data_IF_915010653244
#
_entry.id   IF_915010653244
#
_cell.length_a   1.000
_cell.length_b   1.000
_cell.length_c   1.000
_cell.angle_alpha   90.00
_cell.angle_beta   90.00
_cell.angle_gamma   90.00
#
_symmetry.space_group_name_H-M   'P 1'
#
loop_
_entity.id
_entity.type
_entity.pdbx_description
1 polymer ?
#
# COMPACT_ATOMS: atom_id res chain seq x y z
N UNK A 1 20.53 13.53 13.67
CA UNK A 1 19.98 13.62 12.10
C UNK A 1 18.86 13.95 12.29
N UNK A 2 19.02 15.18 11.84
CA UNK A 2 17.29 15.41 11.06
C UNK A 2 17.16 14.41 10.43
N UNK A 3 16.18 13.55 9.89
CA UNK A 3 15.34 13.25 8.79
C UNK A 3 15.19 13.99 7.94
N UNK A 4 15.48 13.98 6.89
CA UNK A 4 14.88 15.12 5.77
C UNK A 4 13.54 14.15 5.63
N UNK A 5 12.43 15.91 5.77
CA UNK A 5 11.19 15.35 5.72
C UNK A 5 10.93 15.20 4.20
N UNK A 6 10.88 14.08 3.73
CA UNK A 6 10.09 13.41 2.31
C UNK A 6 8.49 13.30 1.89
N UNK A 7 7.84 13.82 1.27
CA UNK A 7 6.74 14.03 1.16
C UNK A 7 6.40 13.25 -0.08
N UNK A 8 4.95 12.73 0.03
CA UNK A 8 4.41 11.46 -1.03
C UNK A 8 4.80 12.24 -2.44
N UNK A 9 4.52 13.93 -2.40
CA UNK A 9 4.02 14.08 -3.64
C UNK A 9 5.83 14.56 -4.88
N UNK A 10 7.06 15.33 -3.69
CA UNK A 10 7.76 14.77 -4.24
C UNK A 10 8.61 13.43 -4.80
N UNK A 11 8.06 12.72 -3.70
CA UNK A 11 8.27 11.23 -4.18
C UNK A 11 8.46 10.49 -5.28
N UNK A 12 6.81 11.08 -5.46
CA UNK A 12 6.52 10.63 -6.77
C UNK A 12 6.79 11.54 -7.56
N UNK A 13 6.94 12.74 -8.05
CA UNK A 13 7.54 13.50 -9.16
C UNK A 13 8.98 13.05 -9.54
N UNK A 14 10.00 12.98 -8.41
CA UNK A 14 10.75 12.07 -8.52
C UNK A 14 10.75 10.74 -9.26
N UNK A 15 10.05 9.88 -8.86
CA UNK A 15 9.48 8.27 -9.54
C UNK A 15 9.18 8.54 -10.79
N UNK A 16 8.40 9.48 -11.29
CA UNK A 16 7.97 9.82 -12.67
C UNK A 16 8.57 10.40 -13.08
N UNK A 17 9.52 11.06 -12.51
CA UNK A 17 10.94 11.76 -13.86
C UNK A 17 10.23 13.12 -14.00
N UNK A 18 9.28 13.85 -12.93
CA UNK A 18 8.53 14.56 -13.80
C UNK A 18 8.94 16.09 -13.30
N UNK A 19 9.03 17.14 -13.62
CA UNK A 19 9.73 18.27 -13.16
C UNK A 19 8.33 19.08 -12.90
N UNK A 20 7.19 19.31 -11.98
CA UNK A 20 6.24 20.34 -12.16
C UNK A 20 6.69 21.66 -12.76
N UNK A 21 7.52 22.33 -12.58
CA UNK A 21 7.49 23.78 -13.63
C UNK A 21 7.32 22.85 -14.93
N UNK A 22 7.53 22.24 -15.60
CA UNK A 22 8.43 21.92 -16.35
C UNK A 22 6.94 21.17 -17.49
N UNK A 23 6.06 20.59 -16.57
CA UNK A 23 5.27 20.02 -16.64
C UNK A 23 3.72 20.63 -17.10
N UNK A 24 3.40 21.76 -15.82
CA UNK A 24 2.44 22.49 -15.70
C UNK A 24 2.82 23.60 -16.51
N UNK A 25 3.71 23.56 -16.91
CA UNK A 25 4.17 24.94 -17.71
C UNK A 25 3.76 26.56 -17.25
N UNK A 26 2.54 26.90 -18.24
CA UNK A 26 2.36 28.56 -18.23
C UNK A 26 1.19 28.51 -17.61
N UNK A 27 0.66 27.56 -17.28
CA UNK A 27 -0.92 27.00 -17.16
C UNK A 27 -1.38 27.22 -15.34
N UNK A 28 -0.11 27.12 -14.74
CA UNK A 28 -0.46 27.26 -13.37
C UNK A 28 0.20 28.37 -12.92
N UNK A 29 -0.22 29.12 -12.28
CA UNK A 29 0.28 30.28 -11.40
C UNK A 29 1.65 30.11 -10.14
N UNK A 30 2.79 30.93 -10.34
CA UNK A 30 3.62 30.51 -9.79
C UNK A 30 3.82 31.16 -8.24
N UNK A 31 3.69 30.83 -7.33
CA UNK A 31 3.99 31.40 -5.79
C UNK A 31 5.31 32.26 -5.76
N UNK A 32 4.33 33.79 -5.35
CA UNK A 32 5.54 34.38 -5.09
C UNK A 32 5.34 35.18 -3.67
N UNK A 33 4.82 34.19 -2.45
CA UNK A 33 4.51 34.72 -1.43
C UNK A 33 5.59 34.37 -0.33
N UNK A 34 5.59 34.29 0.94
CA UNK A 34 6.34 33.03 1.92
C UNK A 34 5.87 31.86 1.60
N UNK A 35 6.82 30.84 1.80
CA UNK A 35 6.91 29.25 2.02
C UNK A 35 5.64 29.18 2.75
N UNK A 36 4.47 28.67 2.12
CA UNK A 36 3.33 27.77 2.95
C UNK A 36 2.82 26.63 2.28
N UNK A 37 2.13 25.85 3.51
CA UNK A 37 1.86 24.63 3.14
C UNK A 37 1.15 24.08 2.40
N UNK A 38 1.16 22.89 1.54
CA UNK A 38 -0.01 22.32 0.29
C UNK A 38 -0.55 21.64 1.46
N UNK A 39 -1.99 22.10 1.17
CA UNK A 39 -3.31 22.00 1.50
C UNK A 39 -3.54 20.40 1.67
N UNK A 40 -2.71 18.92 0.50
CA UNK A 40 -2.95 18.32 0.31
C UNK A 40 -1.89 17.43 0.91
N UNK A 41 -0.56 17.30 0.60
CA UNK A 41 0.65 16.71 1.36
C UNK A 41 1.38 17.01 2.12
N UNK A 42 0.88 18.50 2.71
CA UNK A 42 1.68 19.24 3.93
C UNK A 42 3.30 20.30 3.71
N UNK A 43 3.66 19.40 2.37
CA UNK A 43 4.75 20.23 1.77
C UNK A 43 4.74 21.54 1.65
N UNK A 44 5.57 22.14 2.06
CA UNK A 44 5.76 23.60 1.84
C UNK A 44 6.06 23.85 0.48
N UNK A 45 5.23 24.88 -0.35
CA UNK A 45 5.57 25.59 -0.78
C UNK A 45 6.57 26.94 -1.26
N UNK A 46 7.08 26.68 -2.42
CA UNK A 46 8.12 27.58 -2.48
C UNK A 46 7.82 28.62 -2.85
N UNK A 47 8.98 30.13 -2.85
CA UNK A 47 8.92 31.34 -4.08
C UNK A 47 9.31 30.61 -5.38
N UNK A 48 8.62 30.93 -6.64
CA UNK A 48 8.88 30.33 -7.86
C UNK A 48 8.22 28.87 -8.22
N UNK A 49 7.50 28.25 -7.34
CA UNK A 49 6.84 26.80 -7.81
C UNK A 49 5.76 27.37 -7.99
N UNK A 50 5.08 26.25 -9.14
CA UNK A 50 4.06 26.14 -9.60
C UNK A 50 2.92 25.23 -8.41
N UNK A 51 1.93 26.42 -8.59
CA UNK A 51 0.75 25.77 -7.73
C UNK A 51 -0.81 25.80 -8.34
N UNK A 52 -1.72 25.32 -7.54
CA UNK A 52 -3.24 25.70 -7.79
C UNK A 52 -3.88 26.04 -6.15
N UNK A 53 -4.92 27.42 -6.91
CA UNK A 53 -5.04 27.80 -5.58
C UNK A 53 -5.84 27.16 -5.17
N UNK A 54 -6.46 26.97 -3.53
CA UNK A 54 -7.28 26.19 -2.64
C UNK A 54 -8.73 26.65 -3.24
N UNK A 55 -9.30 25.61 -4.14
CA UNK A 55 -10.68 25.59 -4.46
C UNK A 55 -11.16 24.07 -4.40
N UNK A 56 -12.07 23.97 -2.74
CA UNK A 56 -12.82 22.44 -3.41
C UNK A 56 -14.03 22.48 -4.02
N UNK A 57 -13.78 21.76 -4.72
CA UNK A 57 -14.78 21.50 -5.58
C UNK A 57 -16.00 20.38 -4.95
N UNK A 58 -16.98 20.93 -5.24
CA UNK A 58 -18.33 20.23 -4.37
C UNK A 58 -18.09 18.95 -5.00
N UNK A 59 -18.41 17.80 -3.89
CA UNK A 59 -17.96 16.49 -4.54
C UNK A 59 -16.59 16.06 -3.73
N UNK A 60 -16.01 16.80 -3.75
CA UNK A 60 -14.49 16.00 -2.90
C UNK A 60 -14.25 15.43 -1.33
N UNK A 61 -14.30 14.24 -1.54
CA UNK A 61 -14.62 13.03 -0.66
C UNK A 61 -13.58 12.91 0.50
N UNK A 62 -12.44 13.47 0.35
CA UNK A 62 -11.18 12.80 0.84
C UNK A 62 -10.98 14.25 2.09
N UNK A 63 -11.70 15.28 2.06
CA UNK A 63 -11.11 16.49 2.80
C UNK A 63 -10.65 16.05 4.28
N UNK A 64 -10.82 14.85 5.10
CA UNK A 64 -9.93 14.36 6.20
C UNK A 64 -8.60 14.16 6.01
N UNK A 65 -8.43 13.87 5.03
CA UNK A 65 -6.66 13.56 5.00
C UNK A 65 -5.85 14.90 4.29
N UNK A 66 -6.45 16.21 4.13
CA UNK A 66 -5.94 16.98 3.90
C UNK A 66 -4.56 17.60 5.16
N UNK A 67 -3.58 17.93 4.87
CA UNK A 67 -2.86 17.98 5.94
C UNK A 67 -2.79 19.38 5.98
N UNK A 68 -3.41 20.64 5.47
CA UNK A 68 -3.55 22.19 5.35
C UNK A 68 -4.72 22.47 4.56
N UNK A 69 -6.18 22.23 4.98
CA UNK A 69 -7.45 22.96 4.98
C UNK A 69 -7.41 24.00 4.46
N UNK A 70 -7.91 24.32 3.03
CA UNK A 70 -7.80 25.98 2.54
C UNK A 70 -6.97 25.89 2.34
N UNK A 71 -5.69 25.50 1.97
CA UNK A 71 -4.32 25.77 1.73
C UNK A 71 -4.23 25.43 0.50
N UNK A 72 -3.35 26.39 -0.39
CA UNK A 72 -2.76 26.04 -1.94
C UNK A 72 -2.55 24.85 -1.80
N UNK A 73 -2.60 23.86 -2.92
CA UNK A 73 -1.77 22.83 -3.56
C UNK A 73 -0.48 23.00 -4.39
N UNK A 74 0.54 22.29 -3.72
CA UNK A 74 1.86 22.04 -4.80
C UNK A 74 1.77 21.87 -5.97
N UNK A 75 2.36 22.19 -6.77
CA UNK A 75 2.81 21.71 -8.57
C UNK A 75 2.77 19.98 -8.68
N UNK A 76 3.17 18.99 -7.92
CA UNK A 76 3.36 17.38 -7.31
C UNK A 76 1.55 16.88 -7.12
N UNK A 77 1.01 17.36 -6.47
CA UNK A 77 -0.42 17.28 -5.40
C UNK A 77 -1.33 17.95 -6.47
N UNK A 78 -0.86 18.62 -7.57
CA UNK A 78 -1.91 18.90 -8.57
C UNK A 78 -1.77 17.89 -9.72
N UNK A 79 -0.61 17.46 -10.14
CA UNK A 79 -0.24 16.40 -10.97
C UNK A 79 -1.14 14.96 -10.83
N UNK A 80 -0.95 14.93 -9.47
CA UNK A 80 -1.20 13.43 -8.62
C UNK A 80 -2.63 13.76 -8.41
N UNK A 81 -3.63 14.77 -8.95
CA UNK A 81 -4.78 14.64 -8.74
C UNK A 81 -5.42 15.01 -10.47
N UNK A 82 -4.31 14.83 -11.39
CA UNK A 82 -5.18 14.24 -12.86
C UNK A 82 -5.42 12.98 -12.98
N UNK A 83 -6.76 12.74 -13.89
CA UNK A 83 -7.50 11.49 -14.10
C UNK A 83 -6.05 10.21 -14.74
N UNK A 84 -5.14 10.57 -15.30
CA UNK A 84 -4.01 9.90 -15.74
C UNK A 84 -3.06 9.11 -14.44
N UNK A 85 -2.94 9.98 -13.54
CA UNK A 85 -2.20 10.10 -12.30
C UNK A 85 -3.29 8.70 -11.87
N UNK A 86 -4.09 9.39 -11.18
CA UNK A 86 -4.77 8.63 -10.45
C UNK A 86 -5.32 6.92 -11.01
N UNK A 87 -5.49 6.82 -11.98
CA UNK A 87 -5.80 5.80 -13.02
C UNK A 87 -4.57 4.78 -12.97
N UNK A 88 -3.51 5.60 -13.77
CA UNK A 88 -1.76 4.52 -13.95
C UNK A 88 -1.06 4.34 -12.04
N UNK A 89 -1.61 4.64 -11.41
CA UNK A 89 -0.56 4.83 -9.75
C UNK A 89 -1.48 4.03 -9.14
N UNK A 90 -2.76 3.38 -9.84
CA UNK A 90 -3.86 2.40 -8.88
C UNK A 90 -3.38 1.70 -7.94
N UNK A 91 -2.32 0.65 -8.72
CA UNK A 91 -1.77 -0.68 -8.22
C UNK A 91 -0.24 -0.34 -8.17
N UNK A 92 0.46 0.81 -7.55
CA UNK A 92 2.04 0.97 -7.33
C UNK A 92 2.65 1.06 -6.18
N UNK A 93 4.08 0.70 -6.31
CA UNK A 93 5.44 0.97 -5.34
C UNK A 93 6.20 2.52 -5.79
N UNK A 94 6.02 3.35 -5.20
CA UNK A 94 6.90 4.50 -6.02
C UNK A 94 8.14 4.81 -5.13
N UNK A 95 8.81 4.78 -5.64
CA UNK A 95 10.20 4.80 -5.04
C UNK A 95 11.30 5.76 -5.50
N UNK A 96 12.95 6.23 -4.72
CA UNK A 96 13.38 7.32 -5.63
C UNK A 96 13.81 6.53 -7.10
N UNK A 97 14.08 5.34 -7.64
CA UNK A 97 14.36 4.49 -8.69
C UNK A 97 13.04 4.59 -9.85
N UNK A 98 11.96 4.89 -9.10
CA UNK A 98 10.75 4.70 -10.14
C UNK A 98 9.45 4.04 -9.39
N UNK A 99 8.72 3.97 -10.55
CA UNK A 99 6.70 3.43 -10.26
C UNK A 99 7.32 1.68 -10.62
N UNK A 100 6.74 0.87 -9.63
CA UNK A 100 6.64 -0.17 -9.38
C UNK A 100 5.64 -1.03 -9.49
N UNK A 101 4.54 -1.72 -10.71
CA UNK A 101 3.06 -1.98 -10.66
C UNK A 101 3.14 -3.12 -9.59
N UNK A 102 1.99 -3.26 -8.99
CA UNK A 102 1.69 -4.33 -8.14
C UNK A 102 0.31 -4.87 -7.96
N UNK A 103 0.23 -4.93 -9.30
CA UNK A 103 -1.36 -5.54 -9.73
C UNK A 103 -1.28 -6.83 -9.40
N UNK A 104 -0.36 -7.35 -9.52
CA UNK A 104 -0.11 -9.53 -9.58
C UNK A 104 -0.03 -9.45 -8.36
N UNK A 105 -0.29 -10.52 -8.08
CA UNK A 105 -0.03 -11.61 -6.26
C UNK A 105 1.85 -11.66 -6.49
N UNK A 106 1.87 -12.11 -7.39
CA UNK A 106 3.50 -12.13 -7.23
C UNK A 106 4.53 -10.98 -6.99
N UNK A 107 3.62 -9.72 -7.22
CA UNK A 107 4.70 -8.40 -7.11
C UNK A 107 4.11 -8.09 -5.94
N UNK A 108 3.11 -8.23 -5.40
CA UNK A 108 2.63 -7.71 -3.91
C UNK A 108 3.01 -8.85 -2.63
N UNK A 109 3.59 -9.87 -3.37
CA UNK A 109 4.51 -10.87 -2.47
C UNK A 109 5.93 -10.07 -2.20
N UNK A 110 6.18 -9.93 -3.20
CA UNK A 110 7.56 -8.87 -3.36
C UNK A 110 7.41 -8.00 -2.32
N UNK A 111 6.51 -7.23 -2.29
CA UNK A 111 6.35 -6.45 -1.56
C UNK A 111 6.35 -6.49 -0.10
N UNK A 112 5.66 -7.74 0.20
CA UNK A 112 5.32 -8.01 2.26
C UNK A 112 6.35 -8.86 1.96
N UNK A 113 7.51 -9.45 1.76
CA UNK A 113 8.72 -10.48 2.24
C UNK A 113 9.74 -9.72 1.60
N UNK A 114 10.19 -8.73 0.82
CA UNK A 114 11.58 -8.23 0.58
C UNK A 114 10.97 -6.42 0.03
N UNK A 115 10.51 -5.71 0.51
CA UNK A 115 9.99 -4.49 0.28
C UNK A 115 11.11 -3.65 -0.49
N UNK A 116 11.01 -2.72 -1.13
CA UNK A 116 11.65 -1.58 -1.33
C UNK A 116 12.64 -1.11 0.05
N UNK A 117 14.33 -0.46 -1.08
CA UNK A 117 14.78 0.55 0.16
C UNK A 117 14.13 1.77 0.75
N UNK A 118 13.78 2.36 1.67
CA UNK A 118 13.35 3.64 2.29
C UNK A 118 13.78 4.37 1.31
N UNK A 119 13.17 5.71 1.05
CA UNK A 119 11.67 6.06 1.31
C UNK A 119 11.09 5.60 -0.11
N UNK A 120 9.70 4.49 0.34
CA UNK A 120 8.60 4.39 -0.74
C UNK A 120 7.05 4.86 -0.51
N UNK A 121 6.26 4.55 -1.44
CA UNK A 121 4.96 5.00 -1.06
C UNK A 121 4.16 3.72 -1.98
N UNK A 122 3.21 2.83 -1.19
CA UNK A 122 2.72 1.48 -1.47
C UNK A 122 1.28 2.01 -1.76
N UNK A 123 0.57 1.81 -2.76
CA UNK A 123 -0.71 2.24 -3.19
C UNK A 123 -1.50 1.11 -3.55
N UNK A 124 -3.06 0.77 -3.36
CA UNK A 124 -3.38 -0.35 -3.95
C UNK A 124 -5.34 0.35 -4.26
N UNK A 125 -5.76 0.39 -5.25
CA UNK A 125 -6.96 1.02 -5.35
C UNK A 125 -7.95 0.15 -5.27
N UNK A 126 -9.15 0.23 -4.21
CA UNK A 126 -10.10 -0.45 -4.60
C UNK A 126 -10.98 0.15 -5.59
N UNK A 127 -11.08 1.16 -6.10
CA UNK A 127 -12.21 1.66 -6.59
C UNK A 127 -11.14 2.78 -7.54
N UNK A 128 -11.79 2.85 -8.97
CA UNK A 128 -11.51 4.10 -10.06
C UNK A 128 -11.32 5.15 -9.80
N UNK A 129 -10.23 6.02 -10.00
CA UNK A 129 -10.11 7.58 -9.92
C UNK A 129 -9.96 7.65 -8.55
N UNK A 130 -9.15 6.88 -7.43
CA UNK A 130 -8.25 7.54 -6.23
C UNK A 130 -7.12 8.01 -5.87
N UNK A 131 -7.59 9.55 -5.12
CA UNK A 131 -6.37 10.46 -4.41
C UNK A 131 -5.36 9.60 -3.64
N UNK A 132 -4.84 8.11 -4.21
CA UNK A 132 -4.55 7.82 -3.05
C UNK A 132 -2.79 7.85 -2.49
N UNK A 133 -1.61 8.34 -3.29
CA UNK A 133 -0.10 8.75 -3.60
C UNK A 133 -0.24 9.69 -2.38
N UNK A 134 -0.55 11.10 -2.62
CA UNK A 134 -0.56 12.06 -1.54
C UNK A 134 -0.71 11.81 -0.31
N UNK A 135 -2.25 11.13 -0.29
CA UNK A 135 -3.03 10.80 0.79
C UNK A 135 -1.92 9.55 1.92
N UNK A 136 -1.03 8.90 1.57
CA UNK A 136 -0.32 7.91 1.78
C UNK A 136 0.92 8.35 2.47
N UNK A 137 1.38 8.21 3.63
CA UNK A 137 2.97 8.88 4.76
C UNK A 137 3.54 7.92 3.75
N UNK A 138 4.72 8.13 3.63
CA UNK A 138 6.00 7.92 2.57
C UNK A 138 7.05 7.25 3.91
N UNK A 139 7.06 5.76 3.60
CA UNK A 139 7.71 4.46 4.39
C UNK A 139 9.22 4.89 4.56
N UNK A 140 9.76 4.71 5.13
CA UNK A 140 11.34 5.28 5.88
C UNK A 140 11.67 4.28 6.63
N UNK A 141 11.03 3.24 6.37
CA UNK A 141 11.79 1.78 6.87
C UNK A 141 11.45 0.48 6.37
N UNK A 142 12.01 -0.29 6.14
CA UNK A 142 11.61 -1.56 5.02
C UNK A 142 10.98 -2.83 6.37
N UNK A 143 11.43 -2.62 8.14
CA UNK A 143 11.05 -3.30 8.84
C UNK A 143 9.62 -2.89 9.15
N UNK A 144 9.17 -1.72 9.07
CA UNK A 144 7.81 -1.51 9.26
C UNK A 144 7.49 -0.46 7.99
N UNK A 145 6.08 0.07 7.34
CA UNK A 145 6.07 0.20 6.07
C UNK A 145 4.21 0.48 6.07
N UNK A 146 4.01 1.55 5.39
CA UNK A 146 2.41 1.62 5.15
C UNK A 146 2.18 1.33 3.85
N UNK A 147 1.04 1.29 3.44
CA UNK A 147 0.44 0.65 2.18
C UNK A 147 -1.27 1.76 2.71
N UNK A 148 -1.65 2.05 2.00
CA UNK A 148 -2.46 2.62 1.57
C UNK A 148 -3.63 1.51 0.35
N UNK A 149 -4.72 1.15 0.96
CA UNK A 149 -5.75 0.28 0.63
C UNK A 149 -6.89 0.97 0.38
N UNK A 150 -7.46 1.62 -0.58
CA UNK A 150 -8.59 2.68 -0.88
C UNK A 150 -8.64 3.74 0.14
N UNK A 151 -9.31 3.71 1.46
CA UNK A 151 -9.33 4.55 2.25
C UNK A 151 -8.88 3.67 3.66
N UNK A 152 -8.99 2.65 3.68
CA UNK A 152 -7.56 1.67 4.50
C UNK A 152 -6.10 1.95 4.48
N UNK A 153 -5.78 2.64 5.59
CA UNK A 153 -4.30 2.77 5.79
C UNK A 153 -3.29 1.33 6.34
N UNK A 154 -2.84 0.88 6.07
CA UNK A 154 -2.02 -0.91 6.63
C UNK A 154 -1.53 -0.25 7.40
N UNK A 155 -0.64 -0.56 8.03
CA UNK A 155 1.05 -0.57 8.91
C UNK A 155 1.16 -2.35 8.90
N UNK A 156 2.40 -2.45 7.80
CA UNK A 156 2.94 -3.99 7.79
C UNK A 156 4.46 -4.19 8.21
N UNK A 157 4.88 -5.44 8.94
CA UNK A 157 5.83 -5.38 9.41
C UNK A 157 6.25 -6.99 8.79
N UNK A 158 7.15 -6.91 7.79
CA UNK A 158 7.58 -8.22 6.89
C UNK A 158 8.07 -9.26 7.51
N UNK A 159 8.54 -9.04 9.02
CA UNK A 159 8.95 -10.06 9.99
C UNK A 159 8.04 -10.88 10.39
N UNK A 160 6.85 -9.97 10.70
CA UNK A 160 5.76 -10.95 11.00
C UNK A 160 4.68 -11.54 10.28
N UNK A 161 4.97 -11.41 9.27
CA UNK A 161 4.45 -11.85 7.68
C UNK A 161 5.02 -13.11 7.50
N UNK A 162 6.15 -13.14 7.57
CA UNK A 162 7.20 -14.58 7.42
C UNK A 162 7.58 -15.10 8.24
N UNK A 163 7.19 -14.81 9.76
CA UNK A 163 7.17 -15.78 10.99
C UNK A 163 5.58 -15.99 10.91
N UNK A 164 4.44 -15.64 10.42
CA UNK A 164 3.69 -16.28 10.29
C UNK A 164 3.58 -17.10 9.41
N UNK A 165 4.07 -17.32 7.88
CA UNK A 165 3.89 -18.52 7.14
C UNK A 165 4.85 -19.30 7.87
N UNK A 166 5.98 -19.25 8.33
CA UNK A 166 6.21 -20.61 8.47
C UNK A 166 5.80 -21.07 9.99
N UNK A 167 5.25 -20.46 10.86
CA UNK A 167 3.54 -20.81 11.92
C UNK A 167 2.80 -21.27 11.14
N UNK A 168 2.34 -21.34 9.90
CA UNK A 168 1.38 -21.59 9.49
C UNK A 168 1.65 -23.07 8.67
N UNK A 169 3.10 -22.64 8.19
CA UNK A 169 3.53 -24.34 7.13
C UNK A 169 3.60 -25.34 8.76
N UNK A 170 4.12 -25.21 9.37
CA UNK A 170 4.39 -26.02 10.92
C UNK A 170 2.82 -26.52 11.48
N UNK A 171 2.19 -25.28 11.52
CA UNK A 171 0.62 -25.79 12.11
C UNK A 171 0.21 -26.77 10.77
N UNK A 172 0.17 -26.78 9.84
CA UNK A 172 -0.69 -27.85 8.52
C UNK A 172 0.20 -29.03 8.31
N UNK A 173 1.28 -29.12 9.03
CA UNK A 173 1.95 -30.58 9.40
C UNK A 173 2.07 -30.94 10.56
N UNK A 174 1.54 -30.59 11.69
CA UNK A 174 1.07 -31.09 12.60
C UNK A 174 -0.22 -31.62 12.53
N UNK A 175 -1.10 -31.05 11.85
CA UNK A 175 -2.23 -31.54 11.66
C UNK A 175 -2.75 -31.95 10.96
N UNK A 176 -1.97 -32.35 9.82
CA UNK A 176 -1.39 -33.58 8.88
C UNK A 176 -1.15 -34.85 9.54
N UNK A 177 -0.16 -35.06 10.64
CA UNK A 177 -0.01 -36.07 11.13
C UNK A 177 -0.97 -36.71 11.92
N UNK A 178 -1.56 -35.80 12.85
CA UNK A 178 -2.65 -35.64 13.74
C UNK A 178 -4.16 -36.33 13.27
N UNK A 179 -4.60 -36.22 11.69
CA UNK A 179 -5.68 -36.78 11.22
C UNK A 179 -5.53 -38.10 10.85
N UNK A 180 -6.62 -38.83 11.33
CA UNK A 180 -6.85 -40.23 11.45
C UNK A 180 -6.81 -40.73 9.73
N UNK A 181 -6.52 -41.70 9.07
CA UNK A 181 -6.48 -42.22 7.96
C UNK A 181 -8.11 -41.99 7.14
N UNK A 182 -9.15 -42.37 8.29
CA UNK A 182 -10.55 -42.48 7.73
C UNK A 182 -10.56 -41.14 7.50
N UNK A 183 -10.36 -39.92 7.85
CA UNK A 183 -10.60 -38.37 7.84
C UNK A 183 -9.96 -37.94 6.53
N UNK A 184 -8.76 -38.37 6.32
CA UNK A 184 -7.87 -37.65 5.04
C UNK A 184 -8.72 -38.15 3.63
N UNK A 185 -9.18 -39.48 3.84
CA UNK A 185 -9.73 -39.51 2.79
C UNK A 185 -10.82 -39.01 2.48
N UNK A 186 -12.02 -38.05 3.63
CA UNK A 186 -12.80 -37.82 3.26
C UNK A 186 -12.83 -36.10 3.07
N UNK A 187 -11.91 -35.39 4.02
CA UNK A 187 -11.89 -34.30 4.22
C UNK A 187 -10.76 -33.44 3.46
N UNK A 188 -10.21 -33.60 2.45
CA UNK A 188 -8.70 -33.64 1.34
C UNK A 188 -7.73 -33.12 2.68
N UNK A 189 -7.05 -32.29 1.43
CA UNK A 189 -5.73 -31.65 1.90
C UNK A 189 -5.99 -30.13 3.52
N UNK A 190 -5.46 -30.42 4.43
CA UNK A 190 -5.54 -29.52 5.14
C UNK A 190 -5.03 -28.07 4.63
N UNK A 191 -5.42 -27.22 4.61
CA UNK A 191 -5.20 -25.82 4.76
C UNK A 191 -4.71 -25.18 5.33
N UNK A 192 -3.35 -24.41 4.13
CA UNK A 192 -2.15 -23.48 4.88
C UNK A 192 -2.79 -22.57 5.56
N UNK A 193 -3.74 -22.12 5.52
CA UNK A 193 -4.25 -20.94 6.20
C UNK A 193 -4.75 -21.06 8.10
N UNK A 194 -4.62 -21.00 8.84
CA UNK A 194 -5.39 -20.97 10.07
C UNK A 194 -6.71 -20.26 10.46
N UNK A 195 -6.81 -19.44 9.31
CA UNK A 195 -8.17 -18.57 9.39
C UNK A 195 -8.83 -19.03 8.72
N UNK A 196 -10.68 -18.91 9.67
CA UNK A 196 -11.82 -19.12 9.09
C UNK A 196 -11.75 -18.33 7.03
N UNK A 197 -11.73 -16.96 7.09
CA UNK A 197 -11.77 -16.83 5.83
C UNK A 197 -10.17 -15.85 5.95
N UNK A 198 -9.66 -15.51 4.60
CA UNK A 198 -8.69 -14.52 4.21
C UNK A 198 -9.35 -13.98 3.08
N UNK A 199 -10.11 -12.77 3.15
CA UNK A 199 -10.78 -11.88 1.96
C UNK A 199 -9.59 -10.78 1.70
N UNK A 200 -9.53 -10.70 0.28
CA UNK A 200 -8.80 -9.74 -0.40
C UNK A 200 -9.48 -8.34 -0.92
N UNK A 201 -10.87 -8.51 -0.36
CA UNK A 201 -11.51 -7.48 -0.07
C UNK A 201 -11.61 -6.50 0.59
N UNK A 202 -11.47 -7.23 1.94
CA UNK A 202 -12.51 -6.86 3.07
C UNK A 202 -13.81 -7.03 3.37
N UNK A 203 -14.87 -7.76 2.43
CA UNK A 203 -16.25 -7.70 2.88
C UNK A 203 -16.54 -8.58 3.93
N UNK A 204 -15.59 -9.46 3.57
CA UNK A 204 -15.84 -11.12 4.75
C UNK A 204 -15.90 -10.57 5.98
N UNK A 205 -17.00 -10.95 6.78
CA UNK A 205 -16.99 -10.88 8.32
C UNK A 205 -16.29 -11.68 9.61
N UNK A 206 -15.50 -12.83 8.05
CA UNK A 206 -14.88 -14.01 9.18
C UNK A 206 -13.38 -12.98 8.78
N UNK A 207 -13.29 -12.56 7.91
CA UNK A 207 -11.76 -12.02 8.10
C UNK A 207 -10.84 -12.33 8.84
N UNK A 208 -9.65 -12.65 8.82
CA UNK A 208 -8.94 -12.74 10.20
C UNK A 208 -9.08 -13.40 11.51
N UNK A 209 -10.40 -14.13 11.75
CA UNK A 209 -11.13 -14.66 12.52
C UNK A 209 -10.32 -16.06 12.60
N UNK A 210 -9.47 -16.52 13.61
CA UNK A 210 -8.86 -18.08 13.49
C UNK A 210 -9.88 -18.99 13.64
N UNK A 211 -9.56 -20.61 13.04
CA UNK A 211 -10.44 -21.43 13.50
C UNK A 211 -9.82 -22.04 14.56
N UNK A 212 -11.42 -22.55 15.11
CA UNK A 212 -11.50 -23.37 16.01
C UNK A 212 -10.22 -24.42 15.91
N UNK A 213 -10.47 -25.26 14.66
CA UNK A 213 -10.18 -26.42 14.50
C UNK A 213 -7.83 -25.91 14.30
N UNK A 214 -7.82 -24.80 13.89
CA UNK A 214 -6.33 -24.51 14.08
C UNK A 214 -5.63 -24.08 15.42
N UNK A 215 -6.60 -23.72 16.37
CA UNK A 215 -6.03 -23.26 17.47
C UNK A 215 -6.04 -24.53 18.18
N UNK A 216 -6.58 -25.11 18.15
CA UNK A 216 -6.55 -26.73 19.12
C UNK A 216 -5.19 -26.96 18.83
N UNK A 217 -4.83 -26.82 17.79
CA UNK A 217 -2.97 -27.53 17.38
C UNK A 217 -1.82 -26.43 17.62
N UNK A 218 -2.29 -25.12 18.13
CA UNK A 218 -1.91 -24.21 18.00
C UNK A 218 -1.09 -24.15 19.57
N UNK A 219 0.41 -23.90 19.23
CA UNK A 219 0.99 -23.62 20.93
C UNK A 219 0.77 -22.11 21.33
N UNK A 220 1.14 -22.16 22.61
CA UNK A 220 0.75 -20.03 22.52
C UNK A 220 1.25 -19.55 22.13
N UNK A 221 2.44 -19.47 21.70
CA UNK A 221 3.33 -18.21 21.41
C UNK A 221 3.27 -18.12 19.51
N UNK A 222 2.49 -19.61 18.94
CA UNK A 222 1.92 -19.08 17.54
C UNK A 222 0.71 -18.74 17.63
N UNK A 223 -0.22 -19.07 19.10
CA UNK A 223 -1.62 -18.20 18.85
C UNK A 223 -1.22 -16.63 19.02
N UNK A 224 -0.29 -16.91 20.26
CA UNK A 224 0.06 -15.04 20.18
C UNK A 224 0.83 -14.12 18.81
N UNK A 225 1.25 -15.14 18.67
CA UNK A 225 1.35 -14.50 17.01
C UNK A 225 0.60 -13.92 16.33
N UNK A 226 -0.40 -15.13 15.82
CA UNK A 226 -1.46 -14.52 15.22
C UNK A 226 -2.28 -13.50 15.45
N UNK A 227 -2.21 -13.17 16.69
CA UNK A 227 -3.05 -12.35 17.50
C UNK A 227 -2.92 -10.87 17.64
N UNK A 228 -1.32 -11.05 17.64
CA UNK A 228 -0.63 -9.72 17.43
C UNK A 228 -0.69 -9.14 15.74
N UNK A 229 -0.77 -9.89 15.01
CA UNK A 229 -0.84 -9.10 13.38
C UNK A 229 -1.64 -8.55 13.31
N UNK A 230 -1.36 -7.01 12.64
CA UNK A 230 -2.04 -5.52 12.13
C UNK A 230 -3.30 -6.36 11.19
N UNK A 231 -4.41 -5.97 10.99
CA UNK A 231 -5.05 -5.96 9.71
C UNK A 231 -4.46 -6.20 8.26
N UNK A 232 -3.51 -4.59 8.54
CA UNK A 232 -2.71 -4.75 7.03
C UNK A 232 -2.09 -6.32 6.78
N UNK A 233 -1.46 -6.85 8.02
CA UNK A 233 -0.41 -8.22 8.00
C UNK A 233 -0.99 -9.54 7.58
N UNK A 234 -2.63 -9.31 8.23
CA UNK A 234 -3.99 -10.35 8.19
C UNK A 234 -4.08 -10.26 6.29
N UNK A 235 -4.52 -8.84 5.85
CA UNK A 235 -5.05 -9.08 4.60
C UNK A 235 -3.54 -9.66 3.82
N UNK A 236 -2.53 -9.23 3.93
CA UNK A 236 -1.61 -9.52 3.56
C UNK A 236 -1.03 -10.72 2.95
N UNK A 237 -1.26 -11.43 4.43
CA UNK A 237 -1.48 -13.05 4.61
C UNK A 237 -2.68 -13.60 3.32
N UNK A 238 -3.25 -13.06 2.78
CA UNK A 238 -4.30 -13.41 1.86
C UNK A 238 -3.75 -13.97 0.70
N UNK A 239 -3.01 -13.18 0.10
CA UNK A 239 -2.23 -13.08 -0.94
C UNK A 239 -0.92 -14.22 -0.52
N UNK A 240 -0.39 -14.58 0.24
CA UNK A 240 0.68 -15.62 0.34
C UNK A 240 0.35 -16.84 1.09
N UNK A 241 -1.18 -17.23 2.24
CA UNK A 241 -1.41 -18.52 2.64
C UNK A 241 -2.08 -18.71 1.88
N UNK A 242 -2.24 -19.27 0.41
CA UNK A 242 -2.64 -19.70 -0.53
C UNK A 242 -2.51 -21.30 -0.88
N UNK A 243 -3.16 -21.77 -1.59
CA UNK A 243 -3.14 -23.58 -1.94
C UNK A 243 -1.50 -23.58 -3.29
N UNK A 244 -1.58 -22.59 -3.70
CA UNK A 244 -0.01 -22.12 -4.64
C UNK A 244 0.38 -21.02 -4.35
N UNK A 245 1.16 -20.70 -3.04
CA UNK A 245 1.97 -19.34 -2.89
C UNK A 245 2.70 -18.90 -4.30
N UNK A 246 2.44 -17.62 -3.93
CA UNK A 246 3.23 -17.09 -5.29
C UNK A 246 4.63 -17.12 -4.81
N UNK A 247 5.43 -16.90 -5.79
CA UNK A 247 7.06 -16.52 -5.58
C UNK A 247 7.24 -15.28 -5.91
N UNK A 248 7.58 -14.79 -4.99
CA UNK A 248 7.69 -13.29 -5.07
C UNK A 248 8.79 -12.95 -6.36
N UNK A 249 8.27 -11.83 -7.10
CA UNK A 249 9.23 -11.08 -8.08
C UNK A 249 8.78 -9.59 -8.12
N UNK A 250 10.04 -9.25 -7.61
CA UNK A 250 9.90 -7.57 -8.29
C UNK A 250 9.64 -7.13 -9.46
N UNK A 251 8.85 -6.11 -9.82
CA UNK A 251 8.48 -5.78 -10.97
C UNK A 251 9.52 -4.93 -11.63
N UNK A 252 9.52 -4.82 -13.31
CA UNK A 252 10.09 -3.47 -13.94
C UNK A 252 9.45 -2.00 -13.54
N UNK A 253 10.20 -1.42 -13.14
CA UNK A 253 9.36 0.09 -13.12
C UNK A 253 9.06 0.06 -14.46
N UNK A 254 7.89 1.38 -14.56
CA UNK A 254 7.03 1.64 -15.37
C UNK A 254 7.60 3.09 -16.15
N UNK A 255 7.50 2.63 -17.52
CA UNK A 255 7.18 4.52 -18.00
C UNK A 255 5.83 5.01 -18.19
N UNK A 256 5.90 5.87 -17.10
CA UNK A 256 4.26 6.58 -16.93
C UNK A 256 4.46 7.69 -18.16
N UNK A 257 3.78 8.04 -19.25
CA UNK A 257 3.40 8.58 -19.63
C UNK A 257 2.09 9.49 -19.23
N UNK A 258 2.02 10.80 -18.47
CA UNK A 258 0.92 11.70 -18.12
C UNK A 258 0.21 12.26 -18.96
N UNK A 259 0.88 12.98 -20.14
CA UNK A 259 0.44 13.48 -21.57
C UNK A 259 -1.02 13.07 -22.12
N UNK A 260 -0.48 11.71 -22.30
CA UNK A 260 -1.53 10.70 -22.55
C UNK A 260 -2.82 10.42 -22.32
N UNK A 261 -4.14 10.58 -22.55
CA UNK A 261 -5.24 10.00 -21.88
C UNK A 261 -5.14 8.53 -21.42
N UNK A 262 -5.86 8.32 -20.72
CA UNK A 262 -6.11 6.75 -20.36
C UNK A 262 -7.19 6.54 -21.51
N UNK A 263 -6.51 6.01 -22.37
CA UNK A 263 -7.77 5.20 -23.08
C UNK A 263 -8.58 4.03 -22.60
#
# INVERSE_FOLDING_TARGET
MRNATVWPSDLAMQALGIRPSEFLRTEAPIWTDSPTPCGRCGRPIQPSEPYKPAKAKEGFSDTRDLAAPGSPLCGGCTILGLKPAMNRLSFSVLTREGVYPIAKDIHKAWLFLSPPEPPFVAVISASTMAHLVWRTPVSLSKERFYLRYGNDLFTIRPEKISSAIACAQALRFRREEQQPTSVKAKRGTVRLSPYLALDRNLVNHNHGQLSSAAIEHMKPAEKALFLSLTSGEVWALSFLLTTKPPIPEQPQPLSIDLTKGSD
#
